data_IF_366456832577
#
_entry.id   IF_366456832577
#
_cell.length_a   1.000
_cell.length_b   1.000
_cell.length_c   1.000
_cell.angle_alpha   90.00
_cell.angle_beta   90.00
_cell.angle_gamma   90.00
#
_symmetry.space_group_name_H-M   'P 1'
#
loop_
_entity.id
_entity.type
_entity.pdbx_description
1 polymer ?
#
# COMPACT_ATOMS: atom_id res chain seq x y z
N UNK A 1 -16.52 -5.13 13.64
CA UNK A 1 -15.27 -5.85 12.56
C UNK A 1 -13.95 -5.69 12.80
N UNK A 2 -13.23 -6.52 13.35
CA UNK A 2 -11.87 -6.30 13.39
C UNK A 2 -11.12 -6.64 12.14
N UNK A 3 -9.73 -6.34 11.67
CA UNK A 3 -9.20 -6.45 10.59
C UNK A 3 -7.53 -6.53 11.04
N UNK A 4 -7.22 -7.58 10.52
CA UNK A 4 -6.01 -8.39 10.25
C UNK A 4 -5.57 -8.00 8.71
N UNK A 5 -4.11 -7.11 9.20
CA UNK A 5 -3.46 -6.77 7.73
C UNK A 5 -1.93 -6.75 7.84
N UNK A 6 -1.47 -6.46 6.88
CA UNK A 6 0.35 -6.48 6.98
C UNK A 6 0.48 -6.03 5.68
N UNK A 7 1.32 -5.23 5.61
CA UNK A 7 1.98 -4.64 4.52
C UNK A 7 3.49 -4.57 4.88
N UNK A 8 4.51 -4.68 3.18
CA UNK A 8 6.04 -4.79 3.14
C UNK A 8 5.93 -4.28 1.90
N UNK A 9 7.02 -2.91 1.80
CA UNK A 9 7.13 -2.28 1.09
C UNK A 9 8.76 -1.97 0.83
N UNK A 10 9.34 -1.86 -0.27
CA UNK A 10 10.51 -1.11 -0.55
C UNK A 10 10.78 -0.04 -1.91
N UNK A 11 11.58 0.94 -1.29
CA UNK A 11 11.29 1.55 -2.04
C UNK A 11 13.00 2.30 -2.49
N UNK A 12 12.89 2.34 -4.02
CA UNK A 12 14.34 2.54 -4.92
C UNK A 12 14.61 3.78 -5.18
N UNK A 13 15.50 4.10 -5.34
CA UNK A 13 16.27 5.33 -6.41
C UNK A 13 17.23 4.30 -7.39
N UNK A 14 17.25 4.93 -8.52
CA UNK A 14 18.22 4.13 -9.88
C UNK A 14 18.48 2.84 -9.76
N UNK A 15 17.21 1.91 -8.69
CA UNK A 15 17.32 0.31 -8.87
C UNK A 15 18.07 0.27 -7.48
N UNK A 16 18.11 0.70 -6.55
CA UNK A 16 18.78 0.79 -5.41
C UNK A 16 17.66 0.71 -4.41
N UNK A 17 17.22 -0.21 -3.54
CA UNK A 17 16.80 -0.22 -2.12
C UNK A 17 17.18 0.89 -1.30
N UNK A 18 16.45 2.16 -0.80
CA UNK A 18 16.83 3.19 0.09
C UNK A 18 16.30 2.97 0.97
N UNK A 19 14.88 2.46 1.40
CA UNK A 19 14.04 2.15 2.47
C UNK A 19 13.05 1.12 2.42
N UNK A 20 12.66 0.32 3.46
CA UNK A 20 12.09 -0.57 3.45
C UNK A 20 10.93 -0.49 4.67
N UNK A 21 9.55 -0.45 4.46
CA UNK A 21 8.83 -0.06 5.27
C UNK A 21 8.09 -1.04 5.36
N UNK A 22 7.90 -2.26 6.79
CA UNK A 22 6.79 -2.73 7.12
C UNK A 22 6.24 -2.78 8.62
N UNK A 23 4.94 -3.36 8.47
CA UNK A 23 3.72 -2.78 9.51
C UNK A 23 2.73 -4.08 9.49
N UNK A 24 2.52 -4.60 10.98
CA UNK A 24 1.14 -5.08 10.81
C UNK A 24 0.00 -4.05 11.55
N UNK A 25 0.56 -3.17 11.62
CA UNK A 25 -0.33 -1.91 12.67
C UNK A 25 -0.93 -1.00 11.41
N UNK A 26 -2.00 -1.98 10.41
CA UNK A 26 -2.69 -0.95 9.71
C UNK A 26 -3.97 -0.68 10.40
N UNK A 27 -3.76 1.06 10.47
CA UNK A 27 -4.92 1.51 10.64
C UNK A 27 -5.95 1.27 9.15
N UNK A 28 -6.97 0.33 9.16
CA UNK A 28 -8.27 0.52 8.56
C UNK A 28 -9.33 0.54 9.04
N UNK A 29 -9.64 1.39 8.78
CA UNK A 29 -11.64 0.54 8.03
C UNK A 29 -11.88 -0.20 7.61
N UNK A 30 -12.84 -0.59 6.85
CA UNK A 30 -13.05 -1.43 6.16
C UNK A 30 -12.06 -1.74 4.02
N UNK A 31 -11.98 0.22 4.31
CA UNK A 31 -11.37 0.95 2.79
C UNK A 31 -10.06 1.42 2.45
N UNK A 32 -9.33 1.14 3.54
CA UNK A 32 -8.05 1.76 3.64
C UNK A 32 -6.94 0.83 4.53
N UNK A 33 -6.03 0.93 3.75
CA UNK A 33 -4.33 0.13 4.40
C UNK A 33 -3.99 2.03 4.76
N UNK A 34 -3.22 1.76 5.63
CA UNK A 34 -2.08 2.82 6.55
C UNK A 34 -0.98 2.23 6.45
N UNK A 35 0.42 2.02 6.37
CA UNK A 35 1.64 1.78 7.24
C UNK A 35 1.95 2.80 7.78
N UNK A 36 2.54 2.84 9.00
CA UNK A 36 3.56 3.37 9.68
C UNK A 36 4.66 2.95 10.12
N UNK A 37 5.57 3.07 9.53
CA UNK A 37 6.87 2.52 9.99
C UNK A 37 8.12 3.35 10.95
N UNK A 38 7.84 3.63 11.94
CA UNK A 38 8.47 4.40 12.87
C UNK A 38 9.50 4.50 13.16
N UNK A 39 10.74 3.51 12.77
CA UNK A 39 12.17 3.25 12.33
C UNK A 39 12.67 3.80 11.57
N UNK A 40 11.85 3.68 10.01
CA UNK A 40 12.30 4.25 9.11
C UNK A 40 11.66 5.63 8.71
N UNK A 41 10.42 6.11 9.42
CA UNK A 41 9.39 7.26 9.41
C UNK A 41 8.85 7.15 7.76
N UNK A 42 8.65 5.75 7.22
CA UNK A 42 7.98 5.59 5.36
C UNK A 42 6.49 4.95 6.36
N UNK A 43 5.91 5.57 5.49
CA UNK A 43 4.54 5.38 5.25
C UNK A 43 4.48 4.26 3.99
N UNK A 44 3.19 3.74 3.65
CA UNK A 44 2.75 3.38 2.31
C UNK A 44 0.95 3.61 2.58
N UNK A 45 0.01 3.83 2.02
CA UNK A 45 -1.12 3.98 1.96
C UNK A 45 -1.66 3.85 0.44
N UNK A 46 -2.85 2.57 0.63
CA UNK A 46 -3.66 2.17 -0.34
C UNK A 46 -5.08 2.73 -0.13
N UNK A 47 -5.32 2.79 -0.28
CA UNK A 47 -7.38 3.83 0.08
C UNK A 47 -7.88 3.20 -1.36
N UNK A 48 -8.35 2.40 -1.31
CA UNK A 48 -9.90 1.70 -2.19
C UNK A 48 -10.39 0.74 -1.61
N UNK A 49 -11.74 0.46 -2.02
CA UNK A 49 -12.60 -0.77 -1.56
C UNK A 49 -12.41 -1.80 -3.16
N UNK A 50 -11.71 -3.00 -2.94
CA UNK A 50 -12.01 -3.81 -4.24
C UNK A 50 -13.13 -4.66 -3.74
N UNK A 51 -13.57 -4.99 -4.93
CA UNK A 51 -14.60 -6.49 -4.65
C UNK A 51 -14.27 -7.16 -4.26
N UNK A 52 -15.08 -8.24 -3.50
CA UNK A 52 -14.60 -9.10 -2.79
C UNK A 52 -15.29 -10.31 -3.67
N UNK A 53 -14.59 -10.53 -4.99
CA UNK A 53 -15.11 -11.61 -6.17
C UNK A 53 -13.71 -12.30 -6.16
N UNK A 54 -14.10 -13.84 -5.71
CA UNK A 54 -12.83 -14.71 -6.85
C UNK A 54 -12.27 -14.54 -7.97
N UNK A 55 -10.48 -14.00 -7.67
CA UNK A 55 -10.21 -14.04 -8.97
C UNK A 55 -8.83 -12.87 -8.66
N UNK A 56 -8.95 -12.38 -9.63
CA UNK A 56 -7.69 -10.98 -9.72
C UNK A 56 -8.04 -10.17 -10.62
N UNK A 57 -7.78 -9.12 -9.73
CA UNK A 57 -8.09 -7.73 -9.94
C UNK A 57 -6.71 -6.91 -10.01
N UNK A 58 -6.87 -6.19 -11.39
CA UNK A 58 -5.85 -5.00 -11.50
C UNK A 58 -6.08 -3.77 -11.68
N UNK A 59 -5.68 -2.32 -10.78
CA UNK A 59 -5.89 -0.91 -10.36
C UNK A 59 -4.85 -0.42 -10.96
N UNK A 60 -5.27 0.81 -11.68
CA UNK A 60 -3.84 1.71 -11.73
C UNK A 60 -4.45 3.36 -11.64
N UNK A 61 -3.26 3.75 -11.12
CA UNK A 61 -3.31 4.93 -10.58
C UNK A 61 -2.77 5.99 -10.60
N UNK A 62 -3.15 6.87 -11.01
CA UNK A 62 -2.24 8.01 -11.57
C UNK A 62 -1.58 9.04 -10.37
N UNK A 63 -0.62 10.00 -10.48
CA UNK A 63 -0.05 10.84 -9.33
C UNK A 63 -0.73 11.58 -9.15
N UNK A 64 -2.03 11.53 -8.95
CA UNK A 64 -3.48 12.71 -8.57
C UNK A 64 -3.53 12.79 -7.24
N UNK A 65 -4.03 11.65 -6.84
CA UNK A 65 -5.25 10.56 -6.06
C UNK A 65 -4.27 10.31 -4.48
N UNK A 66 -5.25 10.52 -3.17
CA UNK A 66 -5.16 9.83 -2.20
C UNK A 66 -4.90 8.73 -1.90
N UNK A 67 -5.42 7.43 -2.93
CA UNK A 67 -5.85 6.12 -2.82
C UNK A 67 -4.44 5.29 -3.27
N UNK A 68 -3.77 5.96 -3.68
CA UNK A 68 -2.48 4.93 -3.31
C UNK A 68 -0.96 5.88 -3.44
N UNK A 69 -0.33 5.93 -2.30
CA UNK A 69 0.54 7.27 -1.32
C UNK A 69 1.84 6.53 -0.44
N UNK A 70 2.75 7.44 -0.70
CA UNK A 70 4.05 7.01 0.10
C UNK A 70 4.58 7.93 0.82
N UNK A 71 4.89 8.49 2.00
CA UNK A 71 5.36 9.00 3.15
C UNK A 71 6.79 8.49 3.08
N UNK A 72 7.71 9.29 3.23
CA UNK A 72 8.88 9.46 3.44
C UNK A 72 9.71 10.52 4.96
N UNK A 73 9.64 10.13 5.66
CA UNK A 73 10.33 11.18 6.69
C UNK A 73 9.24 11.58 7.52
N UNK A 74 9.70 11.81 9.12
CA UNK A 74 8.52 12.24 10.28
C UNK A 74 7.56 13.26 9.88
N UNK A 75 7.21 14.25 9.16
CA UNK A 75 6.06 15.09 9.22
C UNK A 75 5.53 15.66 7.47
N UNK A 76 6.19 14.48 6.65
CA UNK A 76 6.01 15.42 5.10
C UNK A 76 4.55 14.57 4.85
N UNK A 77 4.07 15.42 3.75
CA UNK A 77 2.91 14.92 3.37
C UNK A 77 2.73 13.62 2.45
N UNK A 78 1.93 12.97 2.55
CA UNK A 78 1.52 11.76 1.68
C UNK A 78 1.64 12.00 0.26
N UNK A 79 2.93 11.55 -0.58
CA UNK A 79 3.05 11.62 -2.16
C UNK A 79 2.41 10.73 -3.07
N UNK A 80 1.42 10.97 -3.92
CA UNK A 80 0.47 10.59 -4.75
C UNK A 80 1.61 9.30 -5.50
N UNK A 81 1.47 7.95 -5.61
CA UNK A 81 1.95 7.05 -6.12
C UNK A 81 1.24 6.59 -7.58
N UNK A 82 1.88 7.30 -8.99
CA UNK A 82 1.50 6.63 -10.22
C UNK A 82 1.64 5.08 -10.04
N UNK A 83 0.71 4.36 -10.15
CA UNK A 83 1.36 2.97 -10.54
C UNK A 83 -0.20 1.87 -10.46
N UNK A 84 0.31 0.29 -10.24
CA UNK A 84 -0.42 -0.53 -10.40
C UNK A 84 -0.62 -1.07 -8.59
N UNK A 85 -1.71 -1.36 -8.81
CA UNK A 85 -2.34 -2.48 -7.39
C UNK A 85 -2.99 -3.71 -7.91
N UNK A 86 -2.62 -5.00 -8.08
CA UNK A 86 -3.33 -6.01 -8.04
C UNK A 86 -3.67 -6.49 -6.94
N UNK A 87 -5.40 -7.08 -6.87
CA UNK A 87 -5.70 -7.19 -6.08
C UNK A 87 -6.32 -8.89 -6.53
N UNK A 88 -6.10 -10.15 -5.14
CA UNK A 88 -6.39 -11.09 -5.46
C UNK A 88 -7.33 -12.00 -4.01
N UNK A 89 -8.65 -12.06 -4.39
CA UNK A 89 -9.47 -12.39 -3.58
C UNK A 89 -9.32 -14.24 -4.15
N UNK A 90 -9.31 -15.18 -2.98
CA UNK A 90 -9.88 -16.50 -3.23
C UNK A 90 -10.81 -16.96 -2.49
N UNK A 91 -11.53 -17.81 -2.42
CA UNK A 91 -12.86 -18.51 -1.98
C UNK A 91 -14.09 -17.85 -1.86
N UNK A 92 -13.52 -16.47 -1.84
CA UNK A 92 -14.84 -15.92 -1.56
C UNK A 92 -15.05 -15.14 -0.65
N UNK A 93 -13.72 -15.22 0.00
CA UNK A 93 -13.33 -14.44 1.54
C UNK A 93 -12.43 -13.36 1.85
N UNK A 94 -13.13 -12.71 2.16
CA UNK A 94 -12.55 -11.26 2.57
C UNK A 94 -11.08 -11.28 2.86
N UNK A 95 -10.69 -12.36 2.74
CA UNK A 95 -9.19 -12.52 2.45
C UNK A 95 -8.52 -11.61 1.43
N UNK A 96 -8.05 -10.84 1.28
CA UNK A 96 -7.45 -10.25 0.22
C UNK A 96 -6.10 -10.15 0.30
N UNK A 97 -5.50 -10.32 -0.99
CA UNK A 97 -3.90 -10.12 -1.28
C UNK A 97 -3.43 -9.04 -2.27
N UNK A 98 -2.45 -8.24 -1.69
CA UNK A 98 -2.27 -7.51 -2.39
C UNK A 98 -0.52 -7.36 -3.11
N UNK A 99 -0.78 -6.82 -4.40
CA UNK A 99 0.91 -6.58 -5.04
C UNK A 99 0.50 -5.15 -5.78
N UNK A 100 2.07 -4.82 -5.03
CA UNK A 100 1.84 -2.79 -5.46
C UNK A 100 2.89 -3.16 -6.20
N UNK A 101 3.04 -2.01 -7.12
CA UNK A 101 4.35 -0.95 -7.58
C UNK A 101 3.53 -0.01 -8.24
N UNK A 102 4.76 1.25 -8.19
CA UNK A 102 4.40 2.02 -8.93
C UNK A 102 5.84 3.42 -8.88
N UNK A 103 5.52 4.48 -9.15
CA UNK A 103 6.51 5.84 -9.60
C UNK A 103 5.97 7.26 -8.60
N UNK A 104 6.96 7.69 -8.05
CA UNK A 104 6.53 8.77 -7.29
C UNK A 104 7.62 9.78 -7.31
N UNK A 105 7.91 11.20 -7.03
CA UNK A 105 8.81 12.17 -7.34
C UNK A 105 8.28 12.84 -5.24
N UNK A 106 9.70 12.56 -4.78
CA UNK A 106 9.68 13.45 -3.62
C UNK A 106 10.64 15.02 -3.43
N UNK A 107 9.81 15.69 -4.31
CA UNK A 107 10.24 16.64 -4.95
C UNK A 107 11.91 17.01 -5.17
N UNK A 108 13.00 16.31 -5.01
CA UNK A 108 14.14 15.79 -5.31
C UNK A 108 14.40 14.82 -6.19
N UNK A 109 13.75 13.69 -6.16
CA UNK A 109 14.47 12.52 -7.42
C UNK A 109 12.83 12.07 -7.56
N UNK A 110 13.08 11.05 -8.50
CA UNK A 110 12.17 10.19 -8.98
C UNK A 110 12.68 8.44 -7.99
N UNK A 111 11.06 7.96 -7.80
CA UNK A 111 11.47 7.06 -6.71
C UNK A 111 10.70 5.92 -7.37
N UNK A 112 10.68 4.60 -6.97
CA UNK A 112 9.95 3.25 -7.24
C UNK A 112 9.71 2.67 -6.01
N UNK A 113 8.38 2.58 -5.88
CA UNK A 113 7.39 1.77 -4.42
C UNK A 113 7.23 0.24 -5.29
N UNK A 114 7.71 -0.50 -4.64
CA UNK A 114 7.52 -1.67 -4.87
C UNK A 114 6.77 -2.71 -3.17
N UNK A 115 6.01 -3.54 -3.38
CA UNK A 115 5.38 -4.54 -2.17
C UNK A 115 4.48 -5.29 -1.96
N UNK A 116 4.12 -5.62 -1.29
CA UNK A 116 2.31 -7.23 -1.01
C UNK A 116 1.76 -6.36 0.02
N UNK A 117 0.75 -6.57 0.07
CA UNK A 117 -0.17 -6.01 1.03
C UNK A 117 -1.18 -7.79 1.59
N UNK A 118 -1.71 -7.93 2.46
CA UNK A 118 -3.04 -8.49 3.06
C UNK A 118 -3.46 -7.66 4.04
N UNK A 119 -4.86 -8.33 3.89
CA UNK A 119 -6.46 -7.84 4.73
C UNK A 119 -7.13 -9.01 4.71
N UNK A 120 -7.33 -9.12 6.49
CA UNK A 120 -8.08 -10.48 6.60
C UNK A 120 -9.09 -9.93 7.43
N UNK A 121 -10.42 -9.73 6.91
CA UNK A 121 -11.68 -9.17 7.81
C UNK A 121 -12.29 -10.62 8.89
N UNK A 122 -12.32 -10.37 9.70
CA UNK A 122 -12.24 -10.50 11.67
C UNK A 122 -13.72 -10.66 11.26
N UNK A 123 -14.80 -11.08 11.30
CA UNK A 123 -16.08 -11.55 11.70
C UNK A 123 -16.15 -11.73 13.58
N UNK A 124 -16.32 -10.94 13.86
CA UNK A 124 -16.84 -11.37 15.39
C UNK A 124 -18.78 -11.38 15.63
#
# INVERSE_FOLDING_TARGET
MNVDAEINAEIFHDGKVIRTSRSTAVAGSNDYFQSRDLATHTSVSIAFIPPIKDGTTTYTFEETGPNFTCGLGGGLVPMPVAGTVVVVSTNSTDNLAYTFSGKFNDGRRDLEIKGTAKLNYIYS
#
